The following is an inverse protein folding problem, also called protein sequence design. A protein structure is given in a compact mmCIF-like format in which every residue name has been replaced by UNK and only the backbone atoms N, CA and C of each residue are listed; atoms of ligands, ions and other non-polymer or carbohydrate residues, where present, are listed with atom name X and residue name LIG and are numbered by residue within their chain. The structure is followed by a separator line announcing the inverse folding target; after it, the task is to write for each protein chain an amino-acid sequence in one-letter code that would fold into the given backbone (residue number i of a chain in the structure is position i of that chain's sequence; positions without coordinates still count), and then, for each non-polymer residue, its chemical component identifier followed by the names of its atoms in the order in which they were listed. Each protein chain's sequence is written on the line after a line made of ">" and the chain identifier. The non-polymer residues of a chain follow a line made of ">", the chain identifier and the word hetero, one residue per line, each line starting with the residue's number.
data_IF_006985047901
#
_entry.id   IF_006985047901
#
_cell.length_a   1.000
_cell.length_b   1.000
_cell.length_c   1.000
_cell.angle_alpha   90.00
_cell.angle_beta   90.00
_cell.angle_gamma   90.00
#
_symmetry.space_group_name_H-M   'P 1'
#
loop_
_entity.id
_entity.type
_entity.pdbx_description
1 polymer ?
#
# COMPACT_ATOMS: atom_id res chain seq x y z
N UNK A 1 -22.88 -10.89 -16.86
CA UNK A 1 -22.67 -9.45 -18.00
C UNK A 1 -21.27 -8.41 -17.42
N UNK A 2 -21.07 -8.39 -16.07
CA UNK A 2 -20.21 -7.07 -16.01
C UNK A 2 -19.17 -8.02 -16.10
N UNK A 3 -18.57 -9.27 -15.77
CA UNK A 3 -17.47 -9.82 -15.47
C UNK A 3 -16.64 -9.67 -17.21
N UNK A 4 -17.70 -9.76 -17.67
CA UNK A 4 -17.08 -9.42 -19.55
C UNK A 4 -17.02 -8.40 -19.79
N UNK A 5 -17.86 -7.19 -19.17
CA UNK A 5 -16.94 -5.77 -20.01
C UNK A 5 -15.89 -5.46 -18.83
N UNK A 6 -15.52 -5.93 -17.61
CA UNK A 6 -14.13 -5.34 -18.03
C UNK A 6 -13.20 -6.25 -18.03
N UNK A 7 -13.24 -7.45 -19.02
CA UNK A 7 -12.03 -8.24 -19.86
C UNK A 7 -11.84 -7.40 -20.93
N UNK A 8 -12.67 -6.58 -21.45
CA UNK A 8 -12.75 -6.10 -22.71
C UNK A 8 -12.47 -4.34 -22.52
N UNK A 9 -13.20 -4.18 -21.13
CA UNK A 9 -12.29 -2.64 -20.70
C UNK A 9 -10.75 -1.95 -21.18
N UNK A 10 -10.23 -2.56 -20.66
CA UNK A 10 -8.67 -2.44 -21.12
C UNK A 10 -8.22 -2.22 -22.85
N UNK A 11 -9.33 -3.02 -23.70
CA UNK A 11 -9.37 -2.74 -24.75
C UNK A 11 -9.74 -1.81 -25.76
N UNK A 12 -11.10 -1.01 -24.43
CA UNK A 12 -11.91 0.07 -25.08
C UNK A 12 -10.69 1.35 -25.35
N UNK A 13 -10.70 1.75 -26.67
CA UNK A 13 -10.18 2.95 -27.04
C UNK A 13 -10.31 4.23 -25.97
N UNK A 14 -9.37 5.12 -25.50
CA UNK A 14 -9.59 6.33 -24.64
C UNK A 14 -10.41 7.63 -25.13
N UNK A 15 -10.61 7.25 -26.40
CA UNK A 15 -11.31 8.47 -26.88
C UNK A 15 -13.12 8.06 -26.75
N UNK A 16 -13.16 6.36 -26.85
CA UNK A 16 -14.49 5.90 -26.72
C UNK A 16 -14.84 6.63 -24.98
N UNK A 17 -14.20 6.69 -24.31
CA UNK A 17 -14.46 7.01 -22.97
C UNK A 17 -15.19 8.53 -22.42
N UNK A 18 -14.62 9.38 -23.47
CA UNK A 18 -14.63 11.02 -23.60
C UNK A 18 -16.41 11.13 -23.78
N UNK A 19 -16.79 10.23 -24.35
CA UNK A 19 -18.23 10.38 -24.56
C UNK A 19 -19.44 10.05 -23.94
N UNK A 20 -18.27 8.79 -22.53
CA UNK A 20 -19.95 8.48 -21.64
C UNK A 20 -19.75 9.03 -20.32
N UNK A 21 -18.23 9.34 -19.66
CA UNK A 21 -17.82 9.96 -18.90
C UNK A 21 -17.74 11.27 -18.68
N UNK A 22 -18.42 11.50 -17.17
CA UNK A 22 -18.34 13.00 -16.78
C UNK A 22 -16.90 13.05 -16.40
N UNK A 23 -15.91 14.13 -17.14
CA UNK A 23 -14.44 14.56 -17.04
C UNK A 23 -14.65 15.41 -15.49
N UNK A 24 -14.09 14.73 -14.75
CA UNK A 24 -13.66 15.90 -13.02
C UNK A 24 -12.88 16.39 -13.76
N UNK A 25 -12.95 17.66 -12.85
CA UNK A 25 -11.95 18.81 -13.26
C UNK A 25 -10.88 19.02 -12.65
N UNK A 26 -9.41 19.39 -13.11
CA UNK A 26 -8.22 19.91 -13.55
C UNK A 26 -7.87 19.73 -11.65
N UNK A 27 -7.10 19.17 -11.01
CA UNK A 27 -6.80 19.11 -9.60
C UNK A 27 -5.52 19.71 -9.65
N UNK A 28 -5.06 20.96 -9.14
CA UNK A 28 -3.91 21.89 -8.95
C UNK A 28 -2.80 21.46 -10.54
N UNK A 29 -3.84 21.68 -11.11
CA UNK A 29 -2.76 21.77 -12.74
C UNK A 29 -3.15 20.93 -13.61
N UNK A 30 -3.49 19.75 -12.50
CA UNK A 30 -3.38 18.22 -13.93
C UNK A 30 -4.67 17.57 -13.76
N UNK A 31 -4.69 16.70 -15.12
CA UNK A 31 -5.73 16.11 -15.08
C UNK A 31 -5.89 14.52 -14.86
N UNK A 32 -6.61 14.35 -14.59
CA UNK A 32 -7.01 12.67 -13.96
C UNK A 32 -7.26 11.91 -15.07
N UNK A 33 -6.60 10.67 -15.35
CA UNK A 33 -5.92 9.63 -16.24
C UNK A 33 -7.47 9.58 -16.56
N UNK A 34 -7.63 9.44 -18.15
CA UNK A 34 -9.57 8.75 -18.64
C UNK A 34 -9.76 7.43 -18.29
N UNK A 35 -8.69 6.36 -18.05
CA UNK A 35 -9.31 5.65 -18.05
C UNK A 35 -9.29 4.91 -16.47
N UNK A 36 -8.58 5.34 -15.96
CA UNK A 36 -8.75 5.59 -14.35
C UNK A 36 -10.08 6.09 -13.90
N UNK A 37 -10.75 7.42 -14.73
CA UNK A 37 -11.78 7.55 -14.53
C UNK A 37 -12.78 6.44 -14.91
N UNK A 38 -12.81 6.26 -15.75
CA UNK A 38 -13.87 5.47 -16.44
C UNK A 38 -13.60 4.15 -15.60
N UNK A 39 -12.64 3.43 -14.87
CA UNK A 39 -12.74 2.39 -13.85
C UNK A 39 -13.58 2.75 -12.74
N UNK A 40 -13.11 3.99 -12.29
CA UNK A 40 -13.77 3.99 -10.65
C UNK A 40 -14.95 4.70 -11.15
N UNK A 41 -15.77 5.33 -12.35
CA UNK A 41 -17.22 4.90 -12.82
C UNK A 41 -18.07 4.18 -12.80
N UNK A 42 -17.00 3.03 -13.14
CA UNK A 42 -17.92 1.53 -13.50
C UNK A 42 -18.02 0.94 -11.68
N UNK A 43 -17.24 0.97 -10.51
CA UNK A 43 -17.26 0.66 -9.53
C UNK A 43 -18.13 0.71 -8.95
N UNK A 44 -19.25 -0.09 -8.59
CA UNK A 44 -19.88 -0.20 -7.36
C UNK A 44 -19.57 0.50 -6.02
N UNK A 45 -20.46 1.72 -5.62
CA UNK A 45 -19.31 2.40 -4.29
C UNK A 45 -20.31 1.71 -3.03
N UNK A 46 -19.24 0.69 -2.03
CA UNK A 46 -20.11 0.57 -1.04
C UNK A 46 -19.39 1.53 -0.23
N UNK A 47 -20.73 1.56 0.68
CA UNK A 47 -20.26 2.72 1.97
C UNK A 47 -20.30 2.00 3.23
N UNK A 48 -18.47 1.74 3.01
CA UNK A 48 -18.23 0.69 4.73
C UNK A 48 -18.56 1.29 5.78
N UNK A 49 -19.21 2.87 5.58
CA UNK A 49 -19.10 3.37 7.32
C UNK A 49 -20.43 2.64 7.53
N UNK A 50 -21.41 2.64 6.96
CA UNK A 50 -22.75 1.95 7.31
C UNK A 50 -22.46 0.68 7.80
N UNK A 51 -21.53 -0.27 7.68
CA UNK A 51 -21.45 -1.49 7.96
C UNK A 51 -21.47 -1.76 9.40
N UNK A 52 -22.63 -2.48 10.02
CA UNK A 52 -21.84 -3.00 11.34
C UNK A 52 -20.46 -3.89 11.22
N UNK A 53 -19.99 -3.78 12.36
CA UNK A 53 -18.55 -4.77 12.91
C UNK A 53 -18.94 -5.98 13.17
N UNK A 54 -19.96 -6.33 13.38
CA UNK A 54 -19.86 -8.58 12.72
C UNK A 54 -20.30 -8.21 12.00
N UNK A 55 -20.54 -7.64 10.84
CA UNK A 55 -20.82 -8.26 8.95
C UNK A 55 -19.64 -7.57 8.17
N UNK A 56 -18.66 -6.90 8.92
CA UNK A 56 -17.46 -6.72 8.42
C UNK A 56 -16.09 -7.92 7.39
N UNK A 57 -16.66 -9.00 8.07
CA UNK A 57 -15.71 -10.09 7.72
C UNK A 57 -16.48 -10.70 6.90
N UNK A 58 -17.95 -10.63 6.32
CA UNK A 58 -18.27 -11.49 5.39
C UNK A 58 -18.35 -10.41 4.30
N UNK A 59 -18.17 -8.87 4.21
CA UNK A 59 -17.96 -7.90 3.30
C UNK A 59 -16.26 -8.09 3.10
N UNK A 60 -16.00 -8.06 3.84
CA UNK A 60 -14.28 -8.47 3.54
C UNK A 60 -14.00 -9.57 2.74
N UNK A 61 -14.62 -10.39 2.87
CA UNK A 61 -14.42 -12.14 1.67
C UNK A 61 -15.40 -11.50 0.55
N UNK A 62 -16.40 -10.95 0.23
CA UNK A 62 -17.32 -10.44 -0.69
C UNK A 62 -16.03 -9.61 -1.66
N UNK A 63 -15.41 -8.52 -0.98
CA UNK A 63 -14.52 -7.88 -1.79
C UNK A 63 -13.74 -8.47 -2.38
N UNK A 64 -13.09 -9.84 -1.26
CA UNK A 64 -11.74 -10.21 -1.96
C UNK A 64 -11.83 -10.78 -3.03
N UNK A 65 -13.15 -11.80 -3.32
CA UNK A 65 -13.57 -12.41 -4.12
C UNK A 65 -13.68 -12.17 -5.37
N UNK A 66 -14.72 -10.30 -5.00
CA UNK A 66 -14.64 -9.97 -6.32
C UNK A 66 -12.97 -9.08 -7.13
N UNK A 67 -12.26 -8.94 -6.22
CA UNK A 67 -10.97 -8.19 -6.31
C UNK A 67 -10.21 -9.35 -7.26
N UNK A 68 -9.82 -10.44 -6.98
CA UNK A 68 -9.54 -11.72 -7.56
C UNK A 68 -10.05 -12.22 -8.38
N UNK A 69 -11.51 -11.89 -8.85
CA UNK A 69 -12.39 -12.63 -9.65
C UNK A 69 -11.44 -11.31 -11.33
N UNK A 70 -11.42 -9.70 -10.50
CA UNK A 70 -11.60 -9.32 -11.08
C UNK A 70 -10.19 -8.61 -11.30
N UNK A 71 -9.07 -9.11 -11.70
CA UNK A 71 -7.81 -8.85 -11.77
C UNK A 71 -7.53 -7.44 -12.17
N UNK A 72 -7.05 -6.32 -11.69
CA UNK A 72 -6.58 -5.41 -12.51
C UNK A 72 -4.93 -4.87 -12.34
N UNK A 73 -4.46 -6.01 -11.87
CA UNK A 73 -3.01 -6.11 -12.25
C UNK A 73 -2.56 -6.85 -13.50
N UNK A 74 -1.38 -6.59 -14.23
CA UNK A 74 -0.73 -7.17 -15.45
C UNK A 74 -0.66 -8.41 -14.67
N UNK A 75 -0.28 -9.63 -15.43
CA UNK A 75 -0.01 -10.71 -15.05
C UNK A 75 1.74 -10.98 -15.40
N UNK A 76 2.61 -12.02 -14.50
CA UNK A 76 3.86 -12.09 -14.73
C UNK A 76 4.13 -12.28 -16.31
N UNK A 77 5.33 -12.01 -16.74
CA UNK A 77 5.78 -12.57 -18.24
C UNK A 77 6.69 -13.86 -17.79
N UNK A 78 7.06 -14.07 -16.87
CA UNK A 78 7.72 -15.39 -16.24
C UNK A 78 7.44 -15.80 -14.82
N UNK A 79 7.10 -17.07 -14.77
CA UNK A 79 6.86 -17.87 -13.45
C UNK A 79 7.66 -17.25 -11.93
N UNK A 80 6.53 -16.67 -11.07
CA UNK A 80 6.94 -16.27 -9.98
C UNK A 80 6.73 -17.90 -9.09
N UNK A 81 7.52 -18.61 -8.27
CA UNK A 81 7.07 -19.31 -7.62
C UNK A 81 6.79 -18.81 -5.98
N UNK A 82 6.08 -20.02 -5.80
CA UNK A 82 5.41 -19.09 -4.44
C UNK A 82 5.34 -20.50 -3.20
N UNK A 83 5.70 -19.82 -1.72
CA UNK A 83 5.87 -20.75 -0.73
C UNK A 83 4.80 -19.93 0.45
N UNK A 84 4.60 -20.90 1.12
CA UNK A 84 3.57 -20.42 2.45
C UNK A 84 4.49 -20.80 3.40
N UNK A 85 5.01 -20.15 4.18
CA UNK A 85 5.39 -20.03 5.39
C UNK A 85 4.39 -19.89 6.53
N UNK A 86 4.11 -20.20 7.69
CA UNK A 86 3.28 -20.31 8.72
C UNK A 86 4.28 -20.13 10.23
N UNK A 87 4.12 -18.85 10.65
CA UNK A 87 4.97 -18.42 11.15
C UNK A 87 3.72 -18.40 13.26
N UNK A 88 5.04 -18.84 13.75
CA UNK A 88 5.06 -19.86 15.16
C UNK A 88 4.12 -20.48 15.49
N UNK A 89 4.01 -20.99 16.92
CA UNK A 89 3.70 -22.34 17.75
C UNK A 89 2.26 -22.11 17.47
N UNK A 90 1.51 -21.25 17.90
CA UNK A 90 0.47 -20.80 18.02
C UNK A 90 -0.82 -19.85 17.22
N UNK A 91 0.18 -19.52 16.00
CA UNK A 91 0.25 -17.93 15.30
C UNK A 91 -0.05 -18.62 14.16
N UNK A 92 -1.24 -18.70 13.45
CA UNK A 92 -1.40 -18.88 11.99
C UNK A 92 -1.14 -17.90 11.09
N UNK A 93 -0.13 -17.03 10.91
CA UNK A 93 0.03 -15.96 10.77
C UNK A 93 1.61 -16.38 9.57
N UNK A 94 0.40 -16.47 8.25
CA UNK A 94 0.67 -16.59 6.53
C UNK A 94 1.74 -15.62 6.32
N UNK A 95 2.95 -15.97 6.06
CA UNK A 95 4.14 -15.17 5.65
C UNK A 95 4.37 -16.26 4.26
N UNK A 96 3.83 -15.50 2.46
CA UNK A 96 4.64 -16.01 1.55
C UNK A 96 5.52 -15.21 1.19
N UNK A 97 6.02 -16.31 0.43
CA UNK A 97 7.64 -15.74 0.06
C UNK A 97 7.15 -16.14 -1.88
N UNK A 98 7.18 -14.80 -2.88
CA UNK A 98 7.71 -14.46 -3.92
C UNK A 98 8.91 -15.09 -4.60
N UNK A 99 9.34 -15.82 -5.10
CA UNK A 99 10.57 -16.29 -5.78
C UNK A 99 10.59 -16.18 -7.58
N UNK A 100 10.96 -14.79 -8.24
CA UNK A 100 10.29 -14.66 -9.20
C UNK A 100 11.78 -15.58 -9.96
N UNK A 101 11.57 -15.48 -11.20
CA UNK A 101 12.55 -17.20 -11.97
C UNK A 101 13.82 -16.79 -12.25
N UNK A 102 14.62 -15.09 -12.48
CA UNK A 102 15.74 -14.63 -11.96
C UNK A 102 15.74 -13.77 -10.79
N UNK A 103 16.93 -13.93 -9.94
CA UNK A 103 16.88 -12.79 -8.66
C UNK A 103 18.21 -12.64 -9.00
N UNK A 104 18.24 -10.95 -8.68
CA UNK A 104 19.38 -9.94 -8.85
C UNK A 104 20.25 -9.58 -8.27
N UNK A 105 19.54 -10.03 -6.50
CA UNK A 105 20.66 -8.89 -5.63
C UNK A 105 20.03 -10.15 -4.27
N UNK A 106 20.73 -10.31 -3.46
CA UNK A 106 20.49 -10.85 -2.12
C UNK A 106 20.21 -10.49 -0.81
N UNK A 107 19.25 -8.42 -1.34
CA UNK A 107 18.23 -8.40 -0.63
C UNK A 107 16.96 -9.35 -0.67
N UNK A 108 15.88 -8.89 0.16
CA UNK A 108 14.89 -8.95 0.53
C UNK A 108 13.82 -8.08 0.36
N UNK A 109 12.72 -8.48 0.25
CA UNK A 109 11.39 -7.15 0.48
C UNK A 109 10.68 -7.88 1.43
N UNK A 110 10.12 -7.34 2.35
CA UNK A 110 8.86 -7.67 3.51
C UNK A 110 7.82 -6.89 2.99
N UNK A 111 6.69 -7.22 2.67
CA UNK A 111 5.80 -6.53 2.19
C UNK A 111 4.57 -6.70 2.66
N UNK A 112 3.79 -5.11 2.50
CA UNK A 112 2.43 -5.21 3.70
C UNK A 112 1.47 -4.74 2.45
N UNK A 113 0.20 -5.89 2.65
CA UNK A 113 -0.62 -4.88 1.50
C UNK A 113 -1.22 -3.33 2.44
N UNK A 114 -2.34 -3.08 1.34
CA UNK A 114 -3.38 -2.03 1.60
C UNK A 114 -4.44 -2.69 2.00
N UNK A 115 -5.49 -1.94 2.26
CA UNK A 115 -6.57 -2.10 2.59
C UNK A 115 -7.34 -1.03 3.99
N UNK A 116 -6.76 -0.18 4.43
CA UNK A 116 -7.38 0.56 5.40
C UNK A 116 -6.69 -0.38 6.52
N UNK A 117 -6.52 -1.33 7.01
CA UNK A 117 -5.97 -2.12 8.21
C UNK A 117 -7.76 -3.38 8.40
N UNK A 118 -8.62 -2.67 7.33
CA UNK A 118 -9.60 -3.95 7.71
C UNK A 118 -9.90 -4.80 6.37
N UNK A 119 -9.25 -4.15 5.60
CA UNK A 119 -9.85 -5.00 3.70
C UNK A 119 -8.58 -5.57 3.33
N UNK A 120 -8.29 -6.47 2.49
CA UNK A 120 -7.58 -7.24 1.63
C UNK A 120 -7.01 -8.51 2.21
N UNK A 121 -5.56 -8.65 1.67
CA UNK A 121 -5.06 -10.04 2.28
C UNK A 121 -3.80 -10.42 0.99
N UNK A 122 -2.93 -11.18 1.52
CA UNK A 122 -2.24 -11.62 0.53
C UNK A 122 -2.71 -12.53 -0.84
N UNK A 123 -3.53 -13.03 -0.65
CA UNK A 123 -4.48 -13.18 -1.90
C UNK A 123 -4.51 -12.17 -2.85
N UNK A 124 -5.38 -11.29 -2.13
CA UNK A 124 -5.68 -9.74 -2.70
C UNK A 124 -4.65 -9.26 -4.11
N UNK A 125 -3.57 -9.10 -3.04
CA UNK A 125 -2.17 -8.75 -3.73
C UNK A 125 -1.34 -9.65 -4.19
N UNK A 126 -1.64 -10.52 -5.03
CA UNK A 126 -0.74 -11.81 -5.12
C UNK A 126 0.28 -11.59 -6.65
N UNK A 127 -1.05 -11.11 -7.35
CA UNK A 127 -0.32 -10.56 -8.57
C UNK A 127 0.05 -9.48 -8.37
N UNK A 128 -0.39 -8.36 -7.73
CA UNK A 128 0.54 -6.89 -7.22
C UNK A 128 1.73 -7.29 -6.95
N UNK A 129 2.50 -8.02 -5.94
CA UNK A 129 3.27 -8.40 -5.76
C UNK A 129 4.48 -9.39 -6.43
N UNK A 130 3.79 -10.52 -7.18
CA UNK A 130 4.08 -11.50 -8.34
C UNK A 130 5.13 -10.24 -9.52
N UNK A 131 4.12 -9.08 -9.65
CA UNK A 131 4.73 -8.19 -10.85
C UNK A 131 5.99 -7.23 -10.04
N UNK A 132 5.68 -7.19 -8.88
CA UNK A 132 7.33 -6.25 -8.42
C UNK A 132 7.70 -7.34 -8.20
N UNK A 133 8.25 -8.88 -7.67
CA UNK A 133 9.28 -9.33 -7.50
C UNK A 133 9.72 -9.93 -8.99
N UNK A 134 9.08 -10.05 -9.95
CA UNK A 134 9.80 -10.18 -11.26
C UNK A 134 10.78 -9.17 -12.04
N UNK A 135 9.97 -7.75 -11.78
CA UNK A 135 10.15 -6.53 -12.59
C UNK A 135 11.89 -6.17 -11.59
N UNK A 136 11.56 -6.38 -10.25
CA UNK A 136 12.62 -5.85 -9.49
C UNK A 136 13.88 -7.35 -9.89
N UNK A 137 13.65 -8.29 -9.63
CA UNK A 137 14.29 -10.03 -9.84
C UNK A 137 14.99 -10.19 -8.42
N UNK A 138 13.55 -9.68 -7.69
CA UNK A 138 13.92 -9.43 -5.79
C UNK A 138 13.15 -10.43 -5.43
N UNK A 139 13.22 -11.03 -4.39
CA UNK A 139 12.25 -12.19 -3.46
C UNK A 139 11.80 -11.32 -2.81
N UNK A 140 10.49 -11.67 -2.47
CA UNK A 140 9.10 -10.66 -1.41
C UNK A 140 8.46 -11.77 -0.39
N UNK A 141 8.39 -11.45 0.43
CA UNK A 141 7.36 -12.12 2.09
C UNK A 141 6.32 -11.15 1.97
N UNK A 142 5.18 -11.29 1.91
CA UNK A 142 3.94 -10.96 1.92
C UNK A 142 3.15 -11.37 2.98
N UNK A 143 3.42 -10.83 3.91
CA UNK A 143 2.39 -10.81 5.35
C UNK A 143 1.02 -10.66 5.28
N UNK A 144 0.23 -11.77 5.55
CA UNK A 144 -0.85 -11.83 6.41
C UNK A 144 -1.18 -11.33 7.72
N UNK A 145 -1.44 -9.87 7.92
CA UNK A 145 -1.13 -9.53 9.42
C UNK A 145 -2.76 -9.58 9.39
N UNK A 146 -3.06 -9.33 10.98
CA UNK A 146 -3.97 -9.15 11.61
C UNK A 146 -5.13 -8.65 10.89
N UNK A 147 -6.06 -8.13 10.94
CA UNK A 147 -7.29 -7.36 10.56
C UNK A 147 -8.41 -6.41 11.93
N UNK A 148 -8.30 -5.25 11.54
CA UNK A 148 -9.36 -4.77 12.33
C UNK A 148 -10.66 -4.75 11.68
N UNK A 149 -11.90 -4.72 12.60
CA UNK A 149 -11.95 -3.95 13.66
C UNK A 149 -11.54 -5.58 14.99
N UNK A 150 -10.99 -6.83 14.56
CA UNK A 150 -11.21 -8.15 15.20
C UNK A 150 -10.11 -7.86 15.75
N UNK A 151 -8.88 -6.89 15.47
CA UNK A 151 -7.57 -6.74 15.75
C UNK A 151 -7.13 -5.53 15.83
N UNK A 152 -6.91 -4.36 16.65
CA UNK A 152 -6.86 -3.43 16.93
C UNK A 152 -5.27 -2.72 16.96
N UNK A 153 -5.05 -1.85 16.67
CA UNK A 153 -2.93 -1.12 17.06
C UNK A 153 -3.08 -1.55 18.88
N UNK A 154 -1.83 -2.16 18.60
CA UNK A 154 -0.93 -2.85 17.85
C UNK A 154 -0.53 -4.23 16.98
N UNK A 155 -2.17 -4.68 17.05
CA UNK A 155 -1.61 -6.16 16.52
C UNK A 155 -1.18 -6.35 15.61
N UNK A 156 -1.22 -5.46 14.74
CA UNK A 156 -0.76 -5.62 12.99
C UNK A 156 0.64 -5.45 12.81
N UNK A 157 0.96 -4.49 14.34
CA UNK A 157 2.20 -4.32 14.28
C UNK A 157 3.29 -5.04 14.81
N UNK A 158 2.59 -6.06 16.08
CA UNK A 158 3.14 -7.24 16.42
C UNK A 158 3.58 -7.84 15.43
N UNK A 159 2.64 -8.40 14.65
CA UNK A 159 2.51 -9.30 13.29
C UNK A 159 3.77 -8.59 12.22
N UNK A 160 4.04 -7.57 11.76
CA UNK A 160 4.95 -7.22 11.18
C UNK A 160 6.21 -7.17 11.94
N UNK A 161 6.33 -7.32 12.97
CA UNK A 161 7.94 -7.21 13.99
C UNK A 161 8.17 -8.56 13.54
N UNK A 162 7.23 -9.69 14.01
CA UNK A 162 7.09 -10.96 14.36
C UNK A 162 7.94 -11.46 13.03
N UNK A 163 7.30 -11.31 11.53
CA UNK A 163 7.43 -11.45 10.64
C UNK A 163 9.11 -10.85 10.21
N UNK A 164 9.72 -9.62 10.60
CA UNK A 164 10.59 -9.22 10.44
C UNK A 164 11.58 -9.99 11.17
N UNK A 165 11.41 -10.49 12.44
CA UNK A 165 12.40 -11.19 13.48
C UNK A 165 12.63 -12.47 12.81
N UNK A 166 11.64 -13.25 12.41
CA UNK A 166 11.60 -14.35 11.09
C UNK A 166 12.33 -14.31 10.69
N UNK A 167 12.28 -13.56 9.37
CA UNK A 167 13.37 -12.89 8.38
C UNK A 167 15.24 -13.04 8.88
N UNK A 168 15.12 -12.61 10.11
CA UNK A 168 16.71 -12.51 10.70
C UNK A 168 17.00 -13.62 10.95
N UNK A 169 16.24 -14.64 11.73
CA UNK A 169 16.88 -15.55 12.18
C UNK A 169 16.34 -16.55 11.17
N UNK A 170 15.96 -16.69 10.07
CA UNK A 170 16.24 -17.28 8.40
C UNK A 170 17.17 -16.78 7.46
N UNK A 171 17.99 -16.19 8.08
CA UNK A 171 19.51 -15.51 7.26
C UNK A 171 19.59 -14.62 6.90
N UNK A 172 18.02 -13.37 6.80
CA UNK A 172 18.47 -11.72 6.06
C UNK A 172 18.84 -11.10 7.57
N UNK A 173 19.64 -10.84 7.68
CA UNK A 173 20.26 -9.22 8.18
C UNK A 173 19.36 -7.93 7.80
N UNK A 174 19.60 -7.44 8.89
CA UNK A 174 18.72 -6.21 9.00
C UNK A 174 19.38 -5.60 7.52
N UNK A 175 20.27 -5.26 7.26
CA UNK A 175 20.65 -4.54 6.28
C UNK A 175 20.85 -5.19 4.83
N UNK A 176 20.17 -6.31 4.97
CA UNK A 176 19.39 -6.85 3.15
C UNK A 176 17.70 -7.08 3.48
N UNK A 177 16.99 -6.40 4.60
CA UNK A 177 15.48 -6.47 4.50
C UNK A 177 15.18 -5.05 4.29
N UNK A 178 14.21 -5.17 3.11
CA UNK A 178 13.77 -4.00 2.61
C UNK A 178 12.29 -3.91 3.04
N UNK A 179 11.36 -2.86 3.66
CA UNK A 179 10.14 -3.01 4.06
C UNK A 179 9.34 -1.96 2.67
N UNK A 180 8.36 -3.01 2.51
CA UNK A 180 7.09 -1.78 1.40
C UNK A 180 5.83 -2.09 1.92
N UNK A 181 5.01 -1.47 1.32
CA UNK A 181 3.34 -1.84 1.66
C UNK A 181 2.44 -0.45 0.59
N UNK A 182 1.77 -0.94 0.43
CA UNK A 182 0.91 -0.03 -0.33
C UNK A 182 -0.55 0.74 0.81
N UNK A 183 -0.71 1.87 0.95
CA UNK A 183 -1.47 2.58 1.45
C UNK A 183 -1.61 2.35 3.07
N UNK A 184 -2.31 1.54 3.93
CA UNK A 184 -2.36 1.06 5.62
C UNK A 184 -1.11 0.38 5.66
N UNK A 185 -0.55 -0.73 4.91
CA UNK A 185 0.28 -1.82 4.24
C UNK A 185 1.72 -0.94 4.07
N UNK A 186 1.51 0.59 3.24
CA UNK A 186 3.38 1.45 3.73
C UNK A 186 3.13 1.74 5.09
N UNK A 187 1.95 2.48 5.78
CA UNK A 187 1.99 2.96 7.09
C UNK A 187 2.31 1.37 8.01
N UNK A 188 2.14 0.69 7.90
CA UNK A 188 2.77 -0.53 8.50
C UNK A 188 4.14 -1.14 8.65
N UNK A 189 4.81 -0.42 7.39
CA UNK A 189 6.41 -0.42 6.90
C UNK A 189 6.58 0.62 7.40
N UNK A 190 6.72 2.22 7.94
CA UNK A 190 6.77 2.83 8.19
C UNK A 190 6.85 2.67 9.78
N UNK A 191 5.37 2.45 10.57
CA UNK A 191 5.44 2.21 11.95
C UNK A 191 6.43 0.91 12.76
N UNK A 192 6.73 -0.18 11.48
CA UNK A 192 7.31 -0.71 11.92
C UNK A 192 8.85 -0.35 11.90
N UNK A 193 9.52 0.53 11.14
CA UNK A 193 10.62 1.23 11.53
C UNK A 193 10.61 2.17 12.51
N UNK A 194 9.60 3.11 12.66
CA UNK A 194 9.46 4.00 14.30
C UNK A 194 8.98 2.94 15.14
N UNK A 195 8.72 1.76 15.25
CA UNK A 195 8.93 1.21 16.55
C UNK A 195 10.47 0.50 16.85
N UNK A 196 11.15 -0.14 15.67
CA UNK A 196 12.07 -0.27 15.99
C UNK A 196 13.31 0.84 16.48
N UNK A 197 13.37 2.03 16.24
CA UNK A 197 13.59 3.36 16.30
C UNK A 197 13.09 3.56 17.93
N UNK A 198 12.04 3.55 18.38
CA UNK A 198 11.49 3.62 19.44
C UNK A 198 12.08 2.39 20.79
N UNK A 199 12.32 1.99 20.15
CA UNK A 199 12.76 0.45 21.18
C UNK A 199 14.34 0.46 20.86
N UNK A 200 15.18 1.72 20.36
CA UNK A 200 16.65 1.63 20.25
C UNK A 200 17.31 0.36 19.63
N UNK A 201 16.24 0.42 18.42
CA UNK A 201 16.95 -1.04 18.11
C UNK A 201 18.54 -0.84 16.99
N UNK A 202 19.19 -1.48 16.74
CA UNK A 202 20.35 -1.46 16.01
C UNK A 202 19.95 -2.18 14.73
N UNK A 203 18.89 -2.81 14.63
CA UNK A 203 18.45 -3.85 13.63
C UNK A 203 17.20 -3.20 12.64
N UNK A 204 17.74 -1.60 11.65
CA UNK A 204 16.51 -1.11 11.01
C UNK A 204 17.13 -1.83 9.60
N UNK A 205 15.98 -1.91 9.02
CA UNK A 205 16.21 -2.35 7.24
C UNK A 205 16.79 -1.59 6.75
N UNK A 206 17.73 -1.82 5.23
CA UNK A 206 18.06 -0.99 5.17
C UNK A 206 17.08 -0.44 4.18
N UNK A 207 16.30 -0.32 3.69
CA UNK A 207 15.20 0.72 2.94
C UNK A 207 13.58 0.48 3.32
N UNK A 208 12.87 1.10 2.92
CA UNK A 208 11.36 1.18 3.06
C UNK A 208 11.10 1.71 1.72
N UNK A 209 10.17 1.03 1.68
CA UNK A 209 9.36 1.53 0.24
C UNK A 209 7.63 1.64 0.08
N UNK A 210 7.36 3.13 0.48
CA UNK A 210 6.13 3.74 0.83
C UNK A 210 5.33 4.25 -0.47
N UNK A 211 4.18 3.20 -1.11
CA UNK A 211 3.66 3.20 -1.94
C UNK A 211 2.12 4.36 -1.06
N UNK A 212 1.66 5.37 -1.61
CA UNK A 212 0.98 6.19 -0.73
C UNK A 212 0.31 6.15 0.35
N UNK A 213 1.21 6.09 1.49
CA UNK A 213 0.75 5.89 2.69
C UNK A 213 -0.69 6.76 3.48
N UNK A 214 -0.82 5.78 4.16
CA UNK A 214 -1.39 6.54 5.29
C UNK A 214 -0.67 6.84 6.28
N UNK A 215 -0.39 8.48 6.74
CA UNK A 215 0.52 9.07 7.69
C UNK A 215 -0.24 9.37 8.93
N UNK A 216 -1.51 10.55 9.07
CA UNK A 216 -1.99 11.60 9.72
C UNK A 216 -3.10 10.77 10.28
N UNK A 217 -3.36 9.96 11.53
CA UNK A 217 -4.79 9.79 11.58
C UNK A 217 -5.85 10.93 11.78
N UNK A 218 -5.34 12.01 11.94
CA UNK A 218 -6.27 13.40 11.90
C UNK A 218 -7.32 13.49 10.68
N UNK A 219 -6.50 13.30 9.79
CA UNK A 219 -7.13 13.36 8.20
C UNK A 219 -7.62 15.25 8.06
N UNK A 220 -6.65 16.05 8.02
CA UNK A 220 -7.05 17.27 7.98
C UNK A 220 -5.95 18.02 7.30
N UNK A 221 -5.66 17.39 6.19
CA UNK A 221 -5.03 17.76 5.10
C UNK A 221 -5.89 18.34 3.77
N UNK A 222 -5.71 19.40 3.12
CA UNK A 222 -6.28 20.00 2.01
C UNK A 222 -6.61 19.15 1.05
N UNK A 223 -5.68 18.41 0.38
CA UNK A 223 -6.24 16.71 -0.08
C UNK A 223 -7.50 15.99 0.25
N UNK A 224 -7.74 15.94 1.58
CA UNK A 224 -8.50 15.37 1.79
C UNK A 224 -9.80 16.05 1.55
N UNK A 225 -10.01 17.51 1.79
CA UNK A 225 -11.12 18.22 1.74
C UNK A 225 -11.22 18.40 0.16
N UNK A 226 -10.10 18.77 -0.66
CA UNK A 226 -9.86 18.76 -1.84
C UNK A 226 -10.88 17.20 -2.85
N UNK A 227 -10.14 15.66 -2.35
CA UNK A 227 -10.40 14.77 -3.11
C UNK A 227 -11.54 14.05 -2.12
N UNK A 228 -12.65 14.76 -1.72
CA UNK A 228 -13.11 13.76 -0.32
C UNK A 228 -13.88 12.69 -0.83
N UNK A 229 -14.38 13.02 -2.01
CA UNK A 229 -15.46 11.91 -3.00
C UNK A 229 -14.91 12.02 -4.37
N UNK A 230 -15.35 10.93 -4.83
CA UNK A 230 -15.29 10.67 -6.54
C UNK A 230 -14.41 10.08 -6.70
N UNK A 231 -13.10 9.95 -6.27
CA UNK A 231 -11.29 9.26 -6.67
C UNK A 231 -11.11 7.94 -5.82
N UNK A 232 -12.42 6.89 -5.75
CA UNK A 232 -12.22 5.43 -5.41
C UNK A 232 -12.07 5.37 -3.71
N UNK A 233 -11.11 6.35 -3.15
CA UNK A 233 -11.38 6.34 -1.58
C UNK A 233 -11.78 7.78 -1.05
N UNK A 234 -12.26 7.55 -0.32
CA UNK A 234 -13.15 9.07 0.19
C UNK A 234 -12.40 9.04 1.77
N UNK A 235 -12.34 10.83 1.85
CA UNK A 235 -12.30 10.77 3.62
C UNK A 235 -12.90 10.38 4.58
N UNK A 236 -14.52 10.06 4.34
CA UNK A 236 -15.13 9.33 4.95
C UNK A 236 -14.66 7.88 5.31
N UNK A 237 -14.05 7.12 4.61
CA UNK A 237 -13.74 6.02 4.20
C UNK A 237 -12.35 5.98 5.62
N UNK A 238 -11.57 6.68 5.17
CA UNK A 238 -10.31 7.14 5.89
C UNK A 238 -10.16 7.60 7.47
N UNK A 239 -11.28 8.27 7.73
CA UNK A 239 -11.40 8.11 9.02
C UNK A 239 -12.14 6.99 9.74
N UNK A 240 -13.24 5.94 8.79
CA UNK A 240 -14.05 5.08 9.43
C UNK A 240 -12.50 4.16 10.02
N UNK A 241 -12.00 4.06 8.76
CA UNK A 241 -10.51 2.92 8.95
C UNK A 241 -9.61 3.57 10.27
N UNK A 242 -8.85 4.78 10.44
CA UNK A 242 -8.24 4.89 11.47
C UNK A 242 -9.22 4.85 12.70
N UNK A 243 -10.67 4.75 12.78
CA UNK A 243 -11.38 4.72 13.91
C UNK A 243 -11.32 2.67 13.94
N UNK A 244 -11.64 2.13 12.71
CA UNK A 244 -11.44 0.47 13.43
C UNK A 244 -9.83 0.35 14.15
N UNK A 245 -8.78 0.62 13.10
CA UNK A 245 -7.37 0.34 13.82
C UNK A 245 -7.61 1.07 15.50
N UNK A 246 -8.02 1.83 15.74
CA UNK A 246 -8.50 1.95 17.24
C UNK A 246 -7.50 3.19 17.31
N UNK A 247 -8.00 4.52 16.42
CA UNK A 247 -7.82 5.80 17.17
C UNK A 247 -8.21 5.96 18.27
N UNK A 248 -7.27 6.31 19.08
CA UNK A 248 -7.59 7.35 20.28
C UNK A 248 -6.36 8.44 20.46
N UNK A 249 -7.00 8.82 22.14
CA UNK A 249 -6.03 9.93 22.43
C UNK A 249 -4.46 9.72 22.43
N UNK A 250 -4.48 8.81 23.06
CA UNK A 250 -2.81 7.83 23.17
C UNK A 250 -2.27 7.37 21.79
N UNK A 251 -3.24 6.48 21.01
CA UNK A 251 -2.15 6.07 20.07
C UNK A 251 -2.46 7.19 18.93
N UNK A 252 -2.83 8.21 18.93
CA UNK A 252 -2.27 9.33 18.40
C UNK A 252 -1.49 9.93 18.74
N UNK A 253 -0.26 9.78 19.63
CA UNK A 253 0.51 10.52 20.08
C UNK A 253 2.05 9.67 19.79
N UNK A 254 1.39 8.13 19.66
CA UNK A 254 2.60 7.52 19.47
C UNK A 254 2.91 7.15 18.11
N UNK A 255 4.36 7.69 17.89
CA UNK A 255 5.23 8.09 16.31
C UNK A 255 4.99 6.77 15.65
N UNK A 256 4.21 5.81 16.24
CA UNK A 256 4.52 4.16 15.15
C UNK A 256 2.66 3.83 14.70
N UNK A 257 1.87 4.93 15.26
CA UNK A 257 0.78 5.51 14.66
C UNK A 257 0.46 6.80 13.81
N UNK A 258 0.82 7.60 14.01
CA UNK A 258 0.93 9.13 13.86
C UNK A 258 2.69 9.28 13.21
N UNK A 259 2.72 8.84 11.97
CA UNK A 259 4.21 9.09 11.21
C UNK A 259 4.51 10.28 11.09
N UNK A 260 3.87 11.35 11.43
CA UNK A 260 4.11 12.36 11.45
C UNK A 260 3.89 13.26 12.76
N UNK A 261 4.60 12.02 13.64
CA UNK A 261 4.84 12.69 15.37
C UNK A 261 5.88 11.92 15.65
N UNK A 262 7.15 11.60 14.50
CA UNK A 262 8.45 11.21 14.45
C UNK A 262 9.04 12.04 15.37
N UNK A 263 9.57 11.50 15.98
CA UNK A 263 10.62 12.33 16.54
C UNK A 263 12.15 11.54 17.13
N UNK A 264 13.30 11.72 16.42
CA UNK A 264 14.21 10.61 16.80
C UNK A 264 15.40 11.57 16.12
N UNK A 265 16.67 11.56 16.33
CA UNK A 265 18.24 11.61 16.13
C UNK A 265 18.24 10.60 15.11
N UNK A 266 18.09 9.44 15.27
CA UNK A 266 18.35 8.51 14.26
C UNK A 266 18.00 9.02 12.88
N UNK A 267 19.27 8.12 11.77
CA UNK A 267 19.03 8.50 10.74
C UNK A 267 17.83 7.29 10.10
N UNK A 268 16.89 7.69 9.37
CA UNK A 268 15.95 6.69 9.18
C UNK A 268 17.17 5.84 7.56
N UNK A 269 16.18 4.69 7.96
CA UNK A 269 16.61 3.71 6.53
C UNK A 269 16.70 4.63 4.99
N UNK A 270 16.99 4.26 4.07
CA UNK A 270 16.54 4.68 2.37
C UNK A 270 15.63 5.15 2.42
N UNK A 271 14.81 5.89 1.78
CA UNK A 271 12.90 5.67 1.63
C UNK A 271 12.78 6.36 0.43
N UNK A 272 12.04 6.14 -0.30
CA UNK A 272 11.27 6.53 -1.11
C UNK A 272 9.81 6.03 -0.97
N UNK A 273 8.98 7.39 -1.28
CA UNK A 273 8.00 7.62 -1.10
C UNK A 273 7.28 8.01 -2.34
N UNK A 274 6.35 7.30 -2.67
CA UNK A 274 4.97 7.56 -4.14
C UNK A 274 3.91 8.55 -3.18
N UNK A 275 3.17 9.52 -4.44
CA UNK A 275 2.07 9.98 -3.72
C UNK A 275 1.53 10.20 -5.19
N UNK A 276 -0.05 10.16 -5.33
CA UNK A 276 -0.56 10.51 -6.40
C UNK A 276 -1.86 11.51 -6.22
N UNK A 277 -1.58 12.01 -7.46
CA UNK A 277 -2.31 13.57 -7.45
C UNK A 277 -3.48 13.37 -7.35
N UNK A 278 -4.43 12.30 -7.58
CA UNK A 278 -5.77 12.34 -6.96
C UNK A 278 -6.02 11.50 -5.65
N UNK A 279 -5.87 11.71 -4.75
CA UNK A 279 -5.47 11.00 -3.59
C UNK A 279 -5.83 11.46 -2.34
N UNK A 280 -6.68 11.89 -1.39
CA UNK A 280 -6.77 12.25 -0.33
C UNK A 280 -5.69 12.41 0.77
N UNK A 281 -4.87 11.35 0.44
CA UNK A 281 -3.58 10.57 1.29
C UNK A 281 -2.30 12.02 0.59
N UNK A 282 -2.61 12.57 -0.69
CA UNK A 282 -1.32 12.96 -1.12
C UNK A 282 -0.44 13.69 -0.16
N UNK A 283 -0.98 14.64 0.02
CA UNK A 283 -0.54 15.71 1.45
C UNK A 283 0.27 15.48 2.36
N UNK A 284 -0.28 14.04 3.05
CA UNK A 284 -0.21 13.42 3.80
C UNK A 284 1.45 12.69 3.72
N UNK A 285 1.43 12.23 2.24
CA UNK A 285 2.90 11.68 2.02
C UNK A 285 3.78 12.72 1.70
N UNK A 286 3.44 13.92 1.26
CA UNK A 286 4.37 14.84 0.92
C UNK A 286 4.80 15.26 2.29
N UNK A 287 3.96 15.32 3.23
CA UNK A 287 4.11 16.31 4.10
C UNK A 287 5.32 15.22 5.53
N UNK A 288 5.18 14.04 5.10
CA UNK A 288 5.90 12.56 5.45
C UNK A 288 7.15 12.58 5.12
N UNK A 289 7.38 12.91 3.53
CA UNK A 289 8.55 12.98 2.64
C UNK A 289 9.07 14.19 3.07
N UNK A 290 8.68 15.26 3.61
CA UNK A 290 9.18 16.58 4.26
C UNK A 290 9.79 16.30 5.19
N UNK A 291 9.18 15.53 6.37
CA UNK A 291 9.52 15.53 7.56
C UNK A 291 11.20 14.68 7.73
N UNK A 292 11.40 13.73 7.02
CA UNK A 292 12.15 12.80 6.82
C UNK A 292 13.59 13.65 6.44
N UNK A 293 12.77 14.90 5.23
CA UNK A 293 14.13 15.38 4.18
C UNK A 293 14.85 16.53 5.16
N UNK A 294 13.79 17.30 6.09
CA UNK A 294 14.13 18.00 6.60
C UNK A 294 15.13 17.60 8.22
N UNK A 295 15.15 16.22 8.29
CA UNK A 295 16.16 15.57 9.48
C UNK A 295 17.19 15.35 8.51
N UNK A 296 17.67 15.43 7.57
CA UNK A 296 18.94 14.69 6.66
C UNK A 296 18.77 13.65 6.31
N UNK A 297 17.59 12.97 5.99
CA UNK A 297 17.80 11.68 5.79
C UNK A 297 17.48 11.85 4.29
N UNK A 298 17.96 10.40 3.84
CA UNK A 298 18.09 9.85 2.18
C UNK A 298 16.55 9.41 1.50
N UNK A 299 16.06 10.39 1.54
CA UNK A 299 14.46 10.46 1.49
C UNK A 299 14.30 10.76 -0.54
N UNK A 300 13.54 10.00 -1.32
CA UNK A 300 13.14 10.35 -2.76
C UNK A 300 11.85 10.09 -2.68
N UNK A 301 11.12 11.45 -3.18
CA UNK A 301 9.06 11.40 -3.31
C UNK A 301 9.53 11.45 -4.80
N UNK A 302 8.38 10.35 -5.25
CA UNK A 302 8.20 10.35 -6.42
C UNK A 302 6.26 10.62 -6.91
N UNK A 303 6.16 11.63 -7.42
CA UNK A 303 4.82 12.27 -7.39
C UNK A 303 4.23 11.82 -8.77
N UNK A 304 3.00 11.25 -8.76
CA UNK A 304 2.11 11.11 -9.57
C UNK A 304 1.05 11.53 -9.84
N UNK A 305 0.88 12.64 -10.17
CA UNK A 305 -0.44 13.61 -10.59
C UNK A 305 -1.60 13.18 -11.15
N UNK A 306 -1.79 12.44 -12.07
CA UNK A 306 -3.11 11.99 -12.83
C UNK A 306 -3.27 10.88 -12.68
N UNK A 307 -2.75 10.06 -11.44
CA UNK A 307 -3.10 8.76 -10.60
C UNK A 307 -3.80 8.77 -9.22
N UNK A 308 -4.74 8.15 -9.16
CA UNK A 308 -5.44 7.70 -7.75
C UNK A 308 -4.97 6.66 -6.91
N UNK A 309 -5.42 7.11 -5.53
CA UNK A 309 -5.32 5.93 -4.75
C UNK A 309 -5.54 4.23 -5.06
N UNK A 310 -4.83 3.67 -5.22
CA UNK A 310 -4.60 2.18 -5.22
C UNK A 310 -3.85 2.09 -6.68
N UNK A 311 -3.56 2.82 -7.51
CA UNK A 311 -3.22 2.37 -8.69
C UNK A 311 -2.26 1.57 -9.09
N UNK A 312 -1.16 1.21 -8.03
CA UNK A 312 -0.44 0.13 -8.10
C UNK A 312 -1.15 -1.28 -8.12
N UNK A 313 -1.82 -1.86 -7.76
CA UNK A 313 -2.92 -2.17 -7.83
C UNK A 313 -3.61 -2.10 -9.31
N UNK A 314 -3.36 -1.55 -10.33
CA UNK A 314 -4.15 -1.43 -11.83
C UNK A 314 -3.47 -1.31 -12.95
N UNK A 315 -2.34 -1.96 -12.65
CA UNK A 315 -1.38 -2.23 -14.01
C UNK A 315 -1.62 -2.67 -14.92
N UNK A 316 -2.81 -3.04 -15.37
CA UNK A 316 -3.80 -2.79 -16.75
C UNK A 316 -4.08 -1.58 -17.20
N UNK A 317 -4.37 -0.68 -16.52
CA UNK A 317 -4.23 0.77 -17.31
C UNK A 317 -2.78 1.44 -17.65
N UNK A 318 -2.93 1.64 -18.80
CA UNK A 318 -1.63 2.29 -19.18
C UNK A 318 -1.09 2.87 -18.50
N UNK A 319 -1.48 3.98 -18.05
CA UNK A 319 -0.71 4.92 -17.30
C UNK A 319 -0.41 4.61 -15.86
N UNK A 320 -1.55 3.63 -14.99
CA UNK A 320 -0.55 3.21 -13.99
C UNK A 320 0.63 2.41 -13.98
N UNK A 321 0.32 1.59 -15.32
CA UNK A 321 1.67 0.56 -15.89
C UNK A 321 2.69 1.71 -15.98
N UNK A 322 3.15 2.32 -16.51
CA UNK A 322 3.79 3.26 -16.70
C UNK A 322 4.32 3.83 -15.27
N UNK A 323 3.66 4.67 -14.61
CA UNK A 323 4.09 4.72 -13.39
C UNK A 323 4.66 3.70 -12.47
N UNK A 324 3.82 2.36 -12.31
CA UNK A 324 4.49 1.43 -11.95
C UNK A 324 5.86 1.27 -12.01
N UNK A 325 6.30 0.66 -13.57
CA UNK A 325 7.67 0.75 -14.17
C UNK A 325 8.47 1.47 -13.67
N UNK A 326 7.96 2.63 -13.56
CA UNK A 326 9.03 3.81 -13.57
C UNK A 326 9.46 3.76 -12.11
N UNK A 327 8.61 3.94 -11.08
CA UNK A 327 8.98 3.73 -9.29
C UNK A 327 9.66 2.81 -9.04
N UNK A 328 9.34 1.73 -9.97
CA UNK A 328 10.21 -0.23 -9.47
C UNK A 328 11.05 0.12 -10.11
N UNK A 329 11.75 1.02 -10.94
CA UNK A 329 12.96 1.19 -11.74
C UNK A 329 14.06 2.03 -10.61
N UNK A 330 13.20 3.18 -10.12
CA UNK A 330 13.54 3.69 -8.82
C UNK A 330 13.97 3.14 -7.62
N UNK A 331 13.28 1.97 -7.22
CA UNK A 331 13.28 1.32 -6.08
C UNK A 331 14.51 0.01 -6.55
N UNK A 332 14.49 -0.13 -7.80
CA UNK A 332 15.39 -1.11 -8.00
C UNK A 332 17.52 -0.76 -7.67
N UNK A 333 17.17 0.74 -7.64
CA UNK A 333 18.71 1.52 -7.37
C UNK A 333 19.32 1.23 -5.53
N UNK A 334 18.13 0.70 -5.20
CA UNK A 334 18.41 1.17 -3.83
C UNK A 334 18.22 -0.40 -3.27
N UNK A 335 17.71 -1.21 -3.87
CA UNK A 335 17.57 -2.65 -3.50
C UNK A 335 18.85 -3.18 -3.95
#
# INVERSE_FOLDING_TARGET
>A
MRTILLKNFFLIPLWFFNIFIKKRPPYRGHIFDQQSQALISLQPSIDLTTVPDNEISDIRKSIAENRIKNKLSLNTKNPVMKFDHFLGIDKNVLLREYNPYSINTDKVVLFFHGGGYVLNSVETHDDTVSYMAEKLKARFFSLEYRLSPENKYPDSLDDALFAYEWLEKNGYTSGKISVCGDSAGAHLAASLVHKLIADNSDRLPDSQFLIYPMCDPSCKSESYDDLAEGYLLTKKTMIWFWEKLGKSEENIKDQAFNLLKLDTDLVMPNTIIITAGFDPLCDDGEKYAYLLHEKGDKVKQLHYPNMFHGFASATRIKAAQIAVDDFLSEYKKIL
#
